data_IF_742468194183
#
_entry.id   IF_742468194183
#
_cell.length_a   1.000
_cell.length_b   1.000
_cell.length_c   1.000
_cell.angle_alpha   90.00
_cell.angle_beta   90.00
_cell.angle_gamma   90.00
#
_symmetry.space_group_name_H-M   'P 1'
#
loop_
_entity.id
_entity.type
_entity.pdbx_description
1 polymer ?
#
# COMPACT_ATOMS: atom_id res chain seq x y z
N UNK A 1 6.96 -8.60 -22.07
CA UNK A 1 6.55 -7.65 -20.81
C UNK A 1 7.24 -7.74 -19.70
N UNK A 2 7.60 -6.50 -19.47
CA UNK A 2 8.44 -6.36 -18.63
C UNK A 2 7.62 -5.98 -17.00
N UNK A 3 7.48 -6.88 -15.99
CA UNK A 3 6.87 -6.97 -15.01
C UNK A 3 7.57 -6.36 -13.84
N UNK A 4 7.23 -5.04 -13.91
CA UNK A 4 7.97 -4.20 -12.94
C UNK A 4 6.71 -4.07 -11.48
N UNK A 5 7.36 -4.15 -10.48
CA UNK A 5 6.68 -4.42 -9.43
C UNK A 5 7.05 -3.66 -8.36
N UNK A 6 5.59 -2.69 -7.80
CA UNK A 6 6.01 -1.97 -6.80
C UNK A 6 5.07 -2.63 -5.25
N UNK A 7 6.24 -2.45 -3.82
CA UNK A 7 5.03 -3.17 -2.97
C UNK A 7 5.06 -1.60 -1.63
N UNK A 8 4.72 -1.92 -0.57
CA UNK A 8 4.13 -1.22 0.35
C UNK A 8 3.77 0.32 -0.42
N UNK A 9 2.98 0.14 -1.48
CA UNK A 9 2.23 1.31 -1.77
C UNK A 9 2.94 2.66 -2.86
N UNK A 10 4.14 1.66 -3.41
CA UNK A 10 4.96 2.08 -4.07
C UNK A 10 6.14 2.96 -3.58
N UNK A 11 6.40 2.57 -2.56
CA UNK A 11 7.28 3.28 -1.70
C UNK A 11 9.30 1.52 -2.12
N UNK A 12 8.68 0.93 -2.82
CA UNK A 12 9.78 0.06 -3.29
C UNK A 12 9.48 -0.01 -4.71
N UNK A 13 10.18 0.68 -5.44
CA UNK A 13 10.40 0.03 -6.58
C UNK A 13 11.04 -0.81 -7.64
N UNK A 14 10.79 -1.93 -8.07
CA UNK A 14 11.84 -2.84 -8.56
C UNK A 14 11.36 -3.71 -9.95
N UNK A 15 12.23 -3.74 -10.65
CA UNK A 15 12.21 -4.92 -11.63
C UNK A 15 13.37 -6.08 -11.38
N UNK A 16 13.31 -6.70 -12.95
CA UNK A 16 14.17 -8.10 -12.84
C UNK A 16 15.28 -7.73 -12.99
N UNK A 17 16.34 -6.19 -13.11
CA UNK A 17 17.33 -6.07 -12.66
C UNK A 17 17.90 -5.98 -11.55
N UNK A 18 16.75 -5.20 -10.61
CA UNK A 18 17.03 -5.32 -9.46
C UNK A 18 16.35 -4.01 -8.55
N UNK A 19 16.82 -3.15 -7.57
CA UNK A 19 16.05 -1.87 -7.14
C UNK A 19 15.91 -0.70 -7.91
N UNK A 20 14.87 -0.36 -8.37
CA UNK A 20 14.78 1.04 -9.14
C UNK A 20 15.13 2.02 -8.35
N UNK A 21 14.36 2.39 -7.43
CA UNK A 21 13.79 3.37 -6.33
C UNK A 21 13.18 3.12 -4.92
N UNK A 22 13.85 3.76 -4.27
CA UNK A 22 12.93 3.51 -2.69
C UNK A 22 12.85 4.46 -1.52
N UNK A 23 11.87 4.46 -0.84
CA UNK A 23 11.58 5.66 -0.26
C UNK A 23 10.90 5.10 0.99
N UNK A 24 11.72 5.11 2.14
CA UNK A 24 11.49 4.72 3.77
C UNK A 24 10.67 5.89 4.75
N UNK A 25 9.80 5.34 5.66
CA UNK A 25 9.67 6.40 6.52
C UNK A 25 10.97 7.01 7.14
N UNK A 26 10.28 8.27 7.47
CA UNK A 26 11.61 9.06 8.34
C UNK A 26 11.56 8.63 9.51
N UNK A 27 13.50 8.03 10.33
CA UNK A 27 13.09 7.10 11.59
C UNK A 27 12.53 8.10 12.76
N UNK A 28 12.56 9.29 12.56
CA UNK A 28 11.73 10.47 13.33
C UNK A 28 10.72 9.85 13.74
N UNK A 29 9.46 10.16 12.05
CA UNK A 29 8.01 9.40 12.22
C UNK A 29 8.23 7.74 12.59
N UNK A 30 8.95 6.84 12.06
CA UNK A 30 8.98 5.81 13.26
C UNK A 30 8.68 5.87 14.59
N UNK A 31 9.58 6.14 15.07
CA UNK A 31 9.84 6.78 16.56
C UNK A 31 8.82 7.83 16.99
N UNK A 32 7.82 8.43 16.27
CA UNK A 32 6.88 8.96 16.70
C UNK A 32 5.51 7.90 16.81
N UNK A 33 5.69 7.34 15.91
CA UNK A 33 4.33 6.14 15.38
C UNK A 33 4.75 5.22 16.47
N UNK A 34 5.30 4.68 16.91
CA UNK A 34 6.03 3.40 17.89
C UNK A 34 5.70 4.05 19.55
N UNK A 35 5.88 4.93 19.55
CA UNK A 35 5.92 5.55 20.75
C UNK A 35 4.46 6.10 21.29
N UNK A 36 3.73 6.29 19.76
CA UNK A 36 1.92 6.32 20.27
C UNK A 36 1.40 5.16 20.08
N UNK A 37 1.81 4.32 19.74
CA UNK A 37 1.82 2.64 19.97
C UNK A 37 1.87 2.59 21.21
N UNK A 38 2.80 2.63 22.08
CA UNK A 38 3.41 1.99 23.06
C UNK A 38 2.24 2.85 24.54
N UNK A 39 1.08 4.18 24.07
CA UNK A 39 0.35 4.92 24.44
C UNK A 39 -0.60 4.19 24.43
N UNK A 40 -1.09 3.06 23.14
CA UNK A 40 -2.37 2.69 22.73
C UNK A 40 -2.06 1.13 22.78
N UNK A 41 -2.01 0.19 23.96
CA UNK A 41 -1.47 -0.83 23.80
C UNK A 41 -2.64 -1.88 23.59
N UNK A 42 -3.41 -1.48 23.19
CA UNK A 42 -4.51 -2.11 22.18
C UNK A 42 -4.70 -2.46 20.98
N UNK A 43 -3.86 -1.58 20.48
CA UNK A 43 -3.52 -1.64 19.20
C UNK A 43 -2.80 -2.21 18.26
N UNK A 44 -2.77 -2.77 17.44
CA UNK A 44 -2.13 -3.53 16.90
C UNK A 44 -1.22 -3.07 15.39
N UNK A 45 -0.43 -3.02 15.35
CA UNK A 45 0.12 -2.52 13.93
C UNK A 45 1.36 -3.59 13.30
N UNK A 46 1.44 -3.71 11.96
CA UNK A 46 2.42 -4.27 11.18
C UNK A 46 3.52 -3.01 10.80
N UNK A 47 4.56 -3.33 10.39
CA UNK A 47 5.83 -2.70 9.68
C UNK A 47 6.37 -3.82 8.73
N UNK A 48 6.18 -2.72 7.59
CA UNK A 48 7.01 -3.63 6.16
C UNK A 48 8.17 -3.03 6.05
N UNK A 49 8.96 -4.07 6.14
CA UNK A 49 10.47 -4.26 5.54
C UNK A 49 10.90 -4.40 4.07
N UNK A 50 11.74 -4.44 3.35
CA UNK A 50 11.98 -4.63 1.83
C UNK A 50 11.16 -6.46 1.83
N UNK A 51 11.87 -7.44 2.60
CA UNK A 51 11.90 -8.22 2.58
C UNK A 51 11.08 -9.47 4.21
N UNK A 52 10.56 -8.96 5.24
CA UNK A 52 10.24 -8.62 6.36
C UNK A 52 9.19 -8.05 6.68
N UNK A 53 7.53 -8.66 7.19
CA UNK A 53 7.03 -7.77 7.62
C UNK A 53 6.47 -8.66 8.60
N UNK A 54 6.47 -7.27 10.23
CA UNK A 54 6.16 -8.22 11.63
C UNK A 54 5.42 -6.88 11.78
N UNK A 55 4.80 -7.83 13.24
CA UNK A 55 3.68 -7.19 14.25
C UNK A 55 4.32 -7.03 15.48
N UNK A 56 4.08 -5.68 15.85
CA UNK A 56 4.27 -5.39 17.19
C UNK A 56 3.96 -6.07 17.97
N UNK A 57 2.47 -6.43 17.93
CA UNK A 57 1.91 -7.45 19.29
C UNK A 57 0.84 -8.56 17.99
N UNK A 58 0.19 -9.20 18.75
CA UNK A 58 -0.85 -9.78 17.77
C UNK A 58 -2.22 -10.28 19.28
N UNK A 59 -3.12 -9.78 18.59
CA UNK A 59 -4.50 -10.27 19.88
C UNK A 59 -5.43 -11.35 19.76
N UNK A 60 -6.11 -11.67 20.63
CA UNK A 60 -6.93 -12.68 20.26
C UNK A 60 -8.17 -12.69 19.16
N UNK A 61 -8.77 -11.81 18.63
CA UNK A 61 -9.42 -11.26 17.93
C UNK A 61 -8.53 -11.64 16.71
N UNK A 62 -7.14 -10.90 16.16
CA UNK A 62 -6.29 -11.15 14.91
C UNK A 62 -6.28 -12.97 15.13
N UNK A 63 -5.75 -13.68 16.04
CA UNK A 63 -5.29 -15.00 15.81
C UNK A 63 -7.12 -15.96 15.45
N UNK A 64 -7.76 -14.88 15.77
CA UNK A 64 -9.48 -15.77 15.48
C UNK A 64 -9.19 -15.47 14.07
N UNK A 65 -9.31 -14.75 13.41
CA UNK A 65 -9.56 -14.21 11.81
C UNK A 65 -9.22 -14.65 11.15
N UNK A 66 -7.08 -14.78 11.42
CA UNK A 66 -5.89 -15.57 10.84
C UNK A 66 -6.99 -17.11 10.77
N UNK A 67 -7.30 -17.90 11.80
CA UNK A 67 -7.83 -19.37 11.89
C UNK A 67 -8.52 -19.30 11.12
N UNK A 68 -9.56 -18.53 10.46
CA UNK A 68 -10.87 -18.86 9.98
C UNK A 68 -9.94 -18.77 8.61
N UNK A 69 -8.68 -18.15 7.88
CA UNK A 69 -8.31 -17.30 6.69
C UNK A 69 -7.55 -18.75 6.42
N UNK A 70 -7.07 -19.76 7.39
CA UNK A 70 -6.71 -20.91 7.20
C UNK A 70 -5.14 -20.59 6.41
N UNK A 71 -5.08 -21.47 5.40
CA UNK A 71 -3.82 -21.10 4.44
C UNK A 71 -3.44 -20.07 3.80
N UNK A 72 -4.23 -18.91 3.66
CA UNK A 72 -4.33 -17.71 3.22
C UNK A 72 -3.78 -16.81 4.31
N UNK A 73 -4.11 -17.35 5.46
CA UNK A 73 -4.03 -16.30 6.70
C UNK A 73 -1.70 -15.99 6.17
N UNK A 74 -1.82 -14.45 6.75
CA UNK A 74 -0.16 -14.20 6.49
C UNK A 74 0.66 -15.04 7.37
N UNK A 75 2.24 -14.96 6.89
CA UNK A 75 3.37 -15.40 8.19
C UNK A 75 2.98 -14.24 9.06
N UNK A 76 2.94 -14.61 10.37
CA UNK A 76 2.81 -13.94 11.23
C UNK A 76 3.98 -14.06 11.94
N UNK A 77 4.74 -12.71 11.90
CA UNK A 77 6.30 -12.71 12.41
C UNK A 77 6.36 -11.47 13.95
N UNK A 78 6.76 -11.52 14.92
CA UNK A 78 6.52 -10.51 16.09
C UNK A 78 7.70 -9.96 16.25
N UNK A 79 7.94 -9.09 16.37
CA UNK A 79 9.21 -8.30 16.45
C UNK A 79 9.11 -7.03 17.48
N UNK A 80 10.07 -6.71 18.39
CA UNK A 80 10.17 -5.16 18.77
C UNK A 80 10.43 -4.43 18.11
N UNK A 81 9.41 -3.29 17.20
CA UNK A 81 9.79 -2.53 16.64
C UNK A 81 10.59 -1.06 17.21
N UNK A 82 10.62 -0.58 18.78
CA UNK A 82 12.14 -0.17 18.73
C UNK A 82 13.56 -0.39 18.65
N UNK A 83 13.81 -1.77 18.83
CA UNK A 83 15.13 -2.14 18.10
C UNK A 83 15.32 -2.54 16.43
N UNK A 84 14.07 -2.87 16.00
CA UNK A 84 14.07 -2.90 14.45
C UNK A 84 14.19 -1.91 13.89
N UNK A 85 13.00 -1.20 13.84
CA UNK A 85 12.78 -0.29 13.33
C UNK A 85 14.18 0.90 12.95
N UNK A 86 14.92 0.96 14.08
CA UNK A 86 16.67 1.84 14.11
C UNK A 86 16.99 1.09 12.92
N UNK A 87 17.27 -0.02 12.84
CA UNK A 87 18.39 -1.15 12.29
C UNK A 87 17.88 -1.34 10.75
N UNK A 88 17.04 -1.49 10.32
CA UNK A 88 16.41 -1.51 8.81
C UNK A 88 14.92 -0.26 8.33
N UNK A 89 15.06 -0.55 6.98
CA UNK A 89 14.19 0.39 6.56
C UNK A 89 13.01 0.22 6.69
N UNK A 90 12.42 0.96 7.29
CA UNK A 90 10.38 0.63 7.44
C UNK A 90 9.78 1.38 6.02
N UNK A 91 9.16 0.95 5.08
CA UNK A 91 8.33 1.34 3.91
C UNK A 91 6.86 1.74 4.48
N UNK A 92 6.19 0.96 5.24
CA UNK A 92 4.91 1.11 5.79
C UNK A 92 4.72 0.63 7.01
N UNK A 93 3.88 1.38 8.00
CA UNK A 93 3.53 0.94 9.25
C UNK A 93 1.61 1.38 8.96
N UNK A 94 1.20 -0.03 9.53
CA UNK A 94 -0.13 -0.17 8.82
C UNK A 94 -1.10 -0.48 10.30
N UNK A 95 -1.45 0.58 11.19
CA UNK A 95 -1.94 0.50 12.48
C UNK A 95 -3.22 0.13 12.52
N UNK A 96 -4.02 -0.67 13.34
CA UNK A 96 -5.60 -0.78 13.10
C UNK A 96 -6.16 0.23 14.40
N UNK A 97 -6.45 1.54 13.60
CA UNK A 97 -7.37 2.50 14.50
C UNK A 97 -8.27 3.05 13.54
N UNK A 98 -9.11 4.51 13.99
CA UNK A 98 -10.32 4.93 13.53
C UNK A 98 -9.38 6.18 12.50
N UNK A 99 -10.30 6.88 11.70
CA UNK A 99 -10.05 7.85 11.34
C UNK A 99 -9.39 8.93 11.50
N UNK A 100 -10.27 9.23 12.78
CA UNK A 100 -9.43 10.44 14.30
C UNK A 100 -8.34 10.11 14.64
N UNK A 101 -7.63 8.82 15.05
CA UNK A 101 -6.54 8.33 15.18
C UNK A 101 -5.36 8.41 14.00
N UNK A 102 -5.71 8.10 13.32
CA UNK A 102 -4.79 8.33 11.72
C UNK A 102 -4.62 10.24 11.66
N UNK A 103 -5.74 10.62 11.77
CA UNK A 103 -5.34 12.13 11.33
C UNK A 103 -4.44 12.45 12.76
N UNK A 104 -5.03 12.62 13.80
CA UNK A 104 -3.73 12.48 14.77
C UNK A 104 -2.47 12.49 14.89
N UNK A 105 -1.89 10.81 14.46
CA UNK A 105 -1.10 10.58 14.47
C UNK A 105 0.09 11.23 12.96
N UNK A 106 -0.89 11.40 12.21
CA UNK A 106 -0.18 11.40 10.80
C UNK A 106 -0.08 13.44 11.12
N UNK A 107 -0.92 14.18 12.34
CA UNK A 107 -0.47 15.23 12.09
C UNK A 107 0.64 15.37 13.12
N UNK A 108 1.19 14.21 14.34
CA UNK A 108 2.53 14.27 14.58
C UNK A 108 3.46 13.92 14.29
N UNK A 109 3.28 13.39 12.75
CA UNK A 109 4.83 12.92 12.13
C UNK A 109 5.20 13.88 11.05
N UNK A 110 6.38 14.13 10.40
CA UNK A 110 6.65 15.34 10.22
C UNK A 110 6.54 15.08 8.40
N UNK A 111 6.58 13.69 8.09
CA UNK A 111 6.23 13.16 6.47
C UNK A 111 5.45 11.86 6.63
N UNK A 112 4.03 11.80 6.91
CA UNK A 112 3.70 10.69 6.97
C UNK A 112 2.24 11.06 6.52
N UNK A 113 1.45 10.31 5.71
CA UNK A 113 -0.05 10.28 5.74
C UNK A 113 -0.52 9.02 5.60
N UNK A 114 -2.19 8.83 5.83
CA UNK A 114 -2.83 7.74 6.09
C UNK A 114 -3.19 7.51 4.22
N UNK A 115 -3.15 6.18 4.17
CA UNK A 115 -3.45 5.53 2.90
C UNK A 115 -4.64 3.93 3.21
N UNK A 116 -5.72 4.49 3.41
CA UNK A 116 -6.84 3.70 3.34
C UNK A 116 -7.80 2.41 2.21
N UNK A 117 -7.46 1.29 2.89
CA UNK A 117 -8.35 0.29 1.55
C UNK A 117 -9.13 -0.61 2.39
N UNK A 118 -8.87 -0.47 3.88
CA UNK A 118 -9.78 -1.33 5.00
C UNK A 118 -10.75 -0.44 5.96
N UNK A 119 -11.62 -0.40 6.53
CA UNK A 119 -12.54 0.41 7.62
C UNK A 119 -11.35 0.35 9.00
N UNK A 120 -10.57 -1.00 9.31
CA UNK A 120 -9.92 -1.22 10.65
C UNK A 120 -8.63 -0.31 10.23
N UNK A 121 -8.29 -0.04 9.29
CA UNK A 121 -6.73 -0.07 9.49
C UNK A 121 -6.82 0.54 8.28
N UNK A 122 -5.24 1.84 8.40
CA UNK A 122 -4.80 2.62 7.75
C UNK A 122 -2.90 1.88 7.00
N UNK A 123 -2.25 2.28 6.01
CA UNK A 123 -1.21 2.24 5.61
C UNK A 123 -0.83 3.54 5.63
N UNK A 124 -0.05 3.59 6.34
CA UNK A 124 1.07 4.72 6.98
C UNK A 124 2.29 5.14 6.41
N UNK A 125 2.44 5.54 5.45
CA UNK A 125 3.24 5.85 4.52
C UNK A 125 4.35 7.23 4.40
N UNK A 126 5.03 7.95 3.62
CA UNK A 126 6.16 8.88 3.44
C UNK A 126 4.65 9.67 2.54
N UNK A 127 4.50 10.66 2.95
CA UNK A 127 3.29 11.98 3.00
C UNK A 127 3.44 12.16 0.83
N UNK A 128 4.59 12.14 0.84
CA UNK A 128 4.79 12.43 -0.89
C UNK A 128 5.00 11.34 -1.40
N UNK A 129 5.16 10.32 -0.81
CA UNK A 129 4.64 8.85 -1.96
C UNK A 129 3.38 8.66 -1.79
N UNK A 130 3.70 6.94 -2.72
CA UNK A 130 1.70 6.08 -2.97
C UNK A 130 2.00 5.97 -4.20
N UNK A 131 1.08 4.96 -4.61
CA UNK A 131 1.16 4.28 -5.65
C UNK A 131 1.06 4.88 -6.86
N UNK A 132 0.64 6.34 -7.24
CA UNK A 132 1.10 7.59 -8.13
C UNK A 132 2.53 7.56 -8.58
N UNK A 133 2.90 7.51 -7.13
CA UNK A 133 4.90 8.42 -6.88
C UNK A 133 5.50 6.99 -7.55
N UNK A 134 4.86 5.85 -7.18
CA UNK A 134 5.85 4.08 -7.99
C UNK A 134 5.53 4.39 -9.14
N UNK A 135 4.35 4.71 -9.76
CA UNK A 135 4.23 4.97 -10.93
C UNK A 135 5.25 5.93 -12.26
N UNK A 136 5.37 6.99 -11.75
CA UNK A 136 6.40 8.11 -11.95
C UNK A 136 7.73 7.75 -11.70
N UNK A 137 8.10 6.91 -10.79
CA UNK A 137 9.37 6.02 -10.52
C UNK A 137 9.91 5.41 -11.58
N UNK A 138 9.30 4.24 -12.21
CA UNK A 138 9.20 3.43 -13.71
C UNK A 138 9.08 4.43 -14.85
N UNK A 139 7.89 5.45 -15.04
CA UNK A 139 7.88 6.39 -15.86
C UNK A 139 9.03 7.07 -16.08
N UNK A 140 10.20 8.03 -15.33
CA UNK A 140 11.33 8.40 -15.22
C UNK A 140 12.42 7.00 -15.23
N UNK A 141 12.12 5.87 -14.59
CA UNK A 141 13.26 5.18 -15.60
C UNK A 141 13.20 4.48 -17.23
N UNK A 142 12.26 4.44 -17.28
CA UNK A 142 12.44 3.81 -18.73
C UNK A 142 11.94 4.92 -19.74
N UNK A 143 11.83 6.21 -19.63
CA UNK A 143 11.45 7.04 -19.75
C UNK A 143 10.48 7.27 -21.30
N UNK A 144 8.83 6.75 -19.69
CA UNK A 144 7.70 6.65 -20.59
C UNK A 144 7.20 7.82 -20.16
N UNK A 145 6.25 8.05 -20.87
CA UNK A 145 5.20 9.61 -20.58
C UNK A 145 3.86 8.57 -19.68
N UNK A 146 3.06 9.74 -19.47
CA UNK A 146 1.65 9.40 -18.53
C UNK A 146 0.54 8.60 -19.87
N UNK A 147 0.81 9.46 -20.96
CA UNK A 147 -0.33 8.45 -21.96
C UNK A 147 0.49 7.13 -21.95
N UNK A 148 0.96 6.72 -21.70
CA UNK A 148 1.78 5.00 -22.50
C UNK A 148 1.46 4.65 -21.20
N UNK A 149 0.44 4.81 -19.84
CA UNK A 149 0.28 3.94 -18.88
C UNK A 149 -1.06 3.78 -18.70
N UNK A 150 -1.64 2.42 -18.27
CA UNK A 150 -2.98 1.92 -18.01
C UNK A 150 -2.33 1.48 -16.67
N UNK A 151 -3.64 1.81 -15.41
CA UNK A 151 -3.65 1.10 -14.13
C UNK A 151 -4.82 0.51 -14.10
N UNK A 152 -4.62 -0.78 -12.97
CA UNK A 152 -6.00 -1.55 -12.53
C UNK A 152 -5.64 -0.75 -10.48
N UNK A 153 -7.00 -1.18 -10.52
CA UNK A 153 -6.85 -1.07 -8.93
C UNK A 153 -8.57 -1.25 -8.71
N UNK A 154 -8.35 -1.71 -7.35
CA UNK A 154 -10.09 -2.20 -6.74
C UNK A 154 -10.34 -1.32 -5.14
N UNK A 155 -9.04 -1.12 -4.58
CA UNK A 155 -8.94 -0.65 -3.47
C UNK A 155 -9.21 1.28 -3.15
N UNK A 156 -9.78 1.79 -2.42
CA UNK A 156 -9.37 3.36 -2.00
C UNK A 156 -8.22 3.72 -2.25
N UNK A 157 -6.95 2.80 -1.87
CA UNK A 157 -5.80 2.93 -2.19
C UNK A 157 -5.32 3.16 -3.79
N UNK A 158 -6.26 2.61 -4.26
CA UNK A 158 -5.86 3.09 -5.81
C UNK A 158 -6.74 4.10 -6.45
N UNK A 159 -7.03 4.92 -5.78
CA UNK A 159 -7.80 5.98 -6.48
C UNK A 159 -6.97 7.02 -7.43
N UNK A 160 -6.04 7.55 -6.43
CA UNK A 160 -4.59 8.53 -6.64
C UNK A 160 -4.48 7.44 -7.96
N UNK A 161 -4.12 6.64 -8.07
CA UNK A 161 -2.89 5.64 -9.18
C UNK A 161 -4.47 6.01 -10.44
N UNK A 162 -5.19 5.42 -10.17
CA UNK A 162 -6.47 5.28 -11.30
C UNK A 162 -6.54 6.81 -12.01
N UNK A 163 -6.80 7.96 -11.01
CA UNK A 163 -6.78 9.31 -11.65
C UNK A 163 -5.52 9.95 -12.51
N UNK A 164 -4.43 9.05 -11.75
CA UNK A 164 -2.96 9.54 -12.41
C UNK A 164 -2.59 8.92 -14.02
N UNK A 165 -2.97 7.69 -13.69
CA UNK A 165 -2.68 7.39 -15.46
C UNK A 165 -3.13 7.58 -16.57
N UNK A 166 -2.29 7.09 -17.69
CA UNK A 166 -2.86 7.93 -18.63
C UNK A 166 -4.28 7.00 -19.24
N UNK A 167 -4.68 5.84 -18.46
CA UNK A 167 -5.62 5.30 -18.59
C UNK A 167 -6.22 4.43 -17.70
N UNK A 168 -6.93 5.21 -16.54
CA UNK A 168 -7.28 4.25 -14.83
C UNK A 168 -8.68 3.50 -14.91
N UNK A 169 -8.14 2.17 -14.92
CA UNK A 169 -9.39 1.02 -15.31
C UNK A 169 -9.95 0.52 -13.78
N UNK A 170 -11.07 0.91 -13.17
CA UNK A 170 -11.19 0.20 -11.94
C UNK A 170 -12.08 -1.22 -12.65
N UNK A 171 -11.55 -2.64 -11.25
CA UNK A 171 -12.56 -3.20 -11.54
C UNK A 171 -14.12 -3.48 -11.12
N UNK A 172 -14.69 -4.69 -11.51
CA UNK A 172 -16.08 -4.68 -11.21
C UNK A 172 -16.28 -4.51 -9.93
N UNK A 173 -15.43 -5.40 -8.84
CA UNK A 173 -15.92 -5.45 -7.85
C UNK A 173 -15.30 -4.21 -6.61
N UNK A 174 -14.51 -2.81 -7.67
CA UNK A 174 -13.76 -2.10 -7.16
C UNK A 174 -14.70 -1.48 -5.87
N UNK A 175 -14.17 -0.78 -4.99
CA UNK A 175 -14.88 0.16 -4.26
C UNK A 175 -15.08 1.42 -4.94
N UNK A 176 -16.29 1.91 -4.03
CA UNK A 176 -16.70 3.49 -5.01
C UNK A 176 -15.92 4.59 -5.00
N UNK A 177 -14.73 4.70 -3.85
CA UNK A 177 -13.69 5.92 -4.44
C UNK A 177 -12.81 5.51 -5.62
N UNK A 178 -12.36 3.99 -5.99
CA UNK A 178 -11.53 3.80 -7.08
C UNK A 178 -12.34 3.49 -8.64
N UNK A 179 -13.46 3.20 -8.58
CA UNK A 179 -14.64 3.19 -9.11
C UNK A 179 -14.78 5.08 -10.05
N UNK A 180 -14.71 6.08 -9.14
CA UNK A 180 -15.35 7.06 -9.15
C UNK A 180 -13.72 7.89 -9.81
N UNK A 181 -12.48 7.21 -9.33
CA UNK A 181 -11.72 7.51 -9.97
C UNK A 181 -11.05 7.25 -11.27
N UNK A 182 -11.22 6.33 -11.40
CA UNK A 182 -11.29 5.77 -13.19
C UNK A 182 -11.66 6.66 -14.50
N UNK A 183 -11.27 6.06 -15.54
CA UNK A 183 -11.74 6.64 -16.88
C UNK A 183 -12.93 5.11 -17.24
N UNK A 184 -12.25 3.98 -16.54
CA UNK A 184 -13.45 3.16 -17.22
C UNK A 184 -13.61 1.84 -16.15
N UNK A 185 -14.72 1.27 -15.92
CA UNK A 185 -14.95 0.11 -15.24
C UNK A 185 -15.05 -1.13 -15.78
N UNK A 186 -13.82 -2.11 -15.25
CA UNK A 186 -14.17 -3.15 -16.37
C UNK A 186 -15.09 -4.50 -15.49
N UNK A 187 -15.17 -5.54 -16.23
CA UNK A 187 -15.58 -7.29 -15.42
C UNK A 187 -14.57 -7.01 -14.00
N UNK A 188 -15.20 -8.03 -12.99
CA UNK A 188 -14.71 -8.38 -11.66
C UNK A 188 -13.61 -9.43 -11.89
N UNK A 189 -12.60 -9.78 -10.85
CA UNK A 189 -11.39 -10.30 -11.06
C UNK A 189 -11.85 -11.58 -11.46
N UNK A 190 -13.35 -12.46 -11.24
CA UNK A 190 -13.28 -14.10 -11.63
C UNK A 190 -13.78 -13.83 -12.81
N UNK A 191 -14.17 -12.71 -13.44
CA UNK A 191 -14.56 -12.78 -14.73
C UNK A 191 -14.12 -11.69 -16.18
N UNK A 192 -12.47 -12.36 -15.93
CA UNK A 192 -11.48 -11.70 -16.89
C UNK A 192 -11.46 -10.22 -16.98
N UNK A 193 -11.86 -9.43 -15.49
CA UNK A 193 -11.92 -8.11 -16.17
C UNK A 193 -10.38 -7.16 -16.81
N UNK A 194 -9.27 -7.60 -16.01
CA UNK A 194 -8.17 -6.94 -16.69
C UNK A 194 -8.45 -7.32 -18.31
N UNK A 195 -7.96 -8.36 -19.02
CA UNK A 195 -7.94 -9.12 -19.94
C UNK A 195 -8.87 -8.30 -21.53
N UNK A 196 -10.34 -7.94 -20.28
CA UNK A 196 -11.49 -7.54 -21.06
C UNK A 196 -11.49 -6.07 -21.32
N UNK A 197 -10.61 -5.10 -20.23
CA UNK A 197 -10.37 -4.35 -20.69
C UNK A 197 -9.13 -3.92 -20.91
N UNK A 198 -7.93 -5.00 -21.60
CA UNK A 198 -7.10 -5.04 -22.27
C UNK A 198 -7.53 -4.84 -23.61
N UNK A 199 -8.52 -5.71 -24.12
CA UNK A 199 -8.85 -5.89 -25.14
C UNK A 199 -9.41 -4.25 -25.80
N UNK A 200 -10.76 -3.80 -24.78
CA UNK A 200 -11.17 -2.74 -25.17
C UNK A 200 -10.41 -1.75 -25.30
N UNK A 201 -9.53 -1.84 -24.68
CA UNK A 201 -8.31 -0.52 -25.29
C UNK A 201 -7.45 -1.09 -26.36
N UNK A 202 -7.31 -1.88 -27.16
CA UNK A 202 -6.83 -2.55 -28.35
C UNK A 202 -5.24 -2.77 -27.94
N UNK A 203 -4.63 -3.20 -26.28
CA UNK A 203 -3.48 -3.42 -26.15
C UNK A 203 -3.23 -4.74 -26.25
N UNK A 204 -4.50 -6.00 -26.61
CA UNK A 204 -4.45 -6.82 -26.93
C UNK A 204 -4.91 -7.28 -27.69
#
# INVERSE_FOLDING_TARGET
>A
PYTTLFRSNGQYCFDDHGLLEKESLLPEDIVTITRWLDEHPDVVANYCEKDYVYFNQITDAMQATWRQLGKTAPTVNIDDPHERALKYETFQISPYISFEDEAKLSGMCRNVRGVRWHPDFTDLIPADGGKPEGMKRFMRHYGWTREQTIAFGDGGNDADMLAFAGIGVAMGNATEPAKAAADYITDDVDHDGIMNALKHFNVL
#
